data_IF_111019757914
#
_entry.id   IF_111019757914
#
_cell.length_a   1.000
_cell.length_b   1.000
_cell.length_c   1.000
_cell.angle_alpha   90.00
_cell.angle_beta   90.00
_cell.angle_gamma   90.00
#
_symmetry.space_group_name_H-M   'P 1'
#
loop_
_entity.id
_entity.type
_entity.pdbx_description
1 polymer ?
#
# COMPACT_ATOMS: atom_id res chain seq x y z
N UNK A 1 24.80 7.79 -5.54
CA UNK A 1 25.16 7.93 -6.57
C UNK A 1 24.88 6.56 -7.40
N UNK A 2 23.37 6.16 -8.31
CA UNK A 2 23.12 6.05 -9.11
C UNK A 2 24.74 5.38 -9.74
N UNK A 3 25.25 3.91 -9.62
CA UNK A 3 25.87 3.24 -10.57
C UNK A 3 25.11 3.11 -11.73
N UNK A 4 25.72 2.74 -13.12
CA UNK A 4 25.36 2.19 -14.15
C UNK A 4 25.93 0.58 -14.14
N UNK A 5 24.84 -0.39 -14.85
CA UNK A 5 25.25 -1.64 -14.66
C UNK A 5 26.36 -1.95 -15.50
N UNK A 6 27.81 -2.63 -14.80
CA UNK A 6 28.85 -2.74 -15.77
C UNK A 6 29.10 -4.18 -16.21
N UNK A 7 29.98 -4.71 -16.51
CA UNK A 7 29.87 -6.05 -16.96
C UNK A 7 30.25 -7.08 -15.49
N UNK A 8 30.68 -7.17 -14.63
CA UNK A 8 30.86 -7.79 -13.50
C UNK A 8 30.21 -7.92 -13.02
N UNK A 9 28.91 -7.14 -12.67
CA UNK A 9 27.60 -7.15 -12.64
C UNK A 9 26.80 -7.86 -13.41
N UNK A 10 26.44 -7.68 -14.98
CA UNK A 10 25.84 -8.68 -15.52
C UNK A 10 26.87 -10.33 -15.39
N UNK A 11 28.08 -10.71 -15.55
CA UNK A 11 28.51 -12.25 -14.77
C UNK A 11 27.57 -12.59 -13.68
N UNK A 12 27.87 -11.30 -12.67
CA UNK A 12 26.60 -11.75 -11.17
C UNK A 12 25.17 -12.42 -11.78
N UNK A 13 24.71 -11.40 -12.37
CA UNK A 13 23.21 -12.15 -12.52
C UNK A 13 23.27 -13.09 -13.48
N UNK A 14 24.17 -13.49 -14.38
CA UNK A 14 23.66 -14.94 -15.02
C UNK A 14 24.70 -16.27 -13.99
N UNK A 15 25.28 -15.57 -13.22
CA UNK A 15 25.64 -16.62 -11.92
C UNK A 15 24.80 -17.05 -10.82
N UNK A 16 23.68 -15.79 -10.53
CA UNK A 16 22.07 -16.04 -9.79
C UNK A 16 21.27 -16.67 -10.22
N UNK A 17 21.17 -16.18 -12.01
CA UNK A 17 20.42 -16.78 -12.56
C UNK A 17 20.34 -18.31 -12.59
N UNK A 18 21.54 -18.57 -12.77
CA UNK A 18 22.24 -20.24 -13.48
C UNK A 18 21.98 -20.78 -11.65
N UNK A 19 22.10 -20.74 -10.76
CA UNK A 19 21.80 -20.74 -9.39
C UNK A 19 20.77 -20.83 -8.83
N UNK A 20 19.57 -20.19 -9.46
CA UNK A 20 18.21 -20.29 -9.39
C UNK A 20 17.36 -21.40 -10.39
N UNK A 21 17.91 -21.84 -11.80
CA UNK A 21 17.22 -22.59 -12.91
C UNK A 21 18.48 -23.75 -13.45
N UNK A 22 19.52 -23.67 -12.44
CA UNK A 22 20.91 -24.30 -13.09
C UNK A 22 21.46 -24.40 -14.66
N UNK A 23 21.98 -25.51 -15.38
CA UNK A 23 21.98 -25.03 -16.65
C UNK A 23 21.48 -24.40 -17.32
N UNK A 24 19.76 -24.95 -17.32
CA UNK A 24 18.94 -24.25 -18.62
C UNK A 24 19.40 -22.58 -18.89
N UNK A 25 19.63 -21.78 -17.71
CA UNK A 25 20.15 -20.73 -18.09
C UNK A 25 21.46 -20.95 -19.35
N UNK A 26 22.66 -21.59 -19.28
CA UNK A 26 23.72 -21.17 -19.80
C UNK A 26 23.75 -22.20 -21.45
N UNK A 27 22.62 -22.84 -21.30
CA UNK A 27 21.80 -24.13 -22.05
C UNK A 27 21.22 -23.45 -23.50
N UNK A 28 20.97 -21.95 -23.11
CA UNK A 28 20.23 -21.71 -23.67
C UNK A 28 20.90 -20.48 -24.31
N UNK A 29 22.13 -20.16 -24.19
CA UNK A 29 22.87 -19.09 -24.78
C UNK A 29 23.97 -19.79 -25.84
N UNK A 30 24.31 -20.65 -24.97
CA UNK A 30 25.76 -21.19 -25.17
C UNK A 30 25.60 -22.12 -26.59
N UNK A 31 26.77 -21.78 -27.56
CA UNK A 31 26.85 -22.14 -28.89
C UNK A 31 27.52 -23.38 -29.08
N UNK A 32 28.69 -23.65 -28.46
CA UNK A 32 29.71 -24.60 -28.22
C UNK A 32 30.66 -24.45 -29.24
N UNK A 33 30.82 -22.89 -29.51
CA UNK A 33 32.15 -22.12 -29.90
C UNK A 33 32.58 -21.46 -29.07
N UNK A 34 33.92 -21.61 -28.86
CA UNK A 34 34.67 -21.30 -27.91
C UNK A 34 36.24 -20.41 -28.60
N UNK A 35 35.85 -19.31 -27.81
CA UNK A 35 36.91 -18.20 -28.91
C UNK A 35 38.45 -18.31 -28.35
N UNK A 36 39.19 -18.74 -28.88
CA UNK A 36 40.48 -19.00 -28.85
C UNK A 36 41.53 -18.01 -28.07
N UNK A 37 41.11 -16.92 -27.63
CA UNK A 37 41.86 -15.99 -26.89
C UNK A 37 41.41 -16.20 -25.31
N UNK A 38 40.32 -16.17 -25.27
CA UNK A 38 39.15 -16.33 -23.62
C UNK A 38 39.00 -17.49 -23.27
N UNK A 39 38.63 -18.66 -24.16
CA UNK A 39 38.31 -20.47 -23.70
C UNK A 39 36.70 -19.91 -23.31
N UNK A 40 36.22 -18.49 -23.54
CA UNK A 40 35.22 -18.63 -23.32
C UNK A 40 34.03 -19.10 -24.73
N UNK A 41 32.73 -19.50 -24.58
CA UNK A 41 32.01 -19.60 -25.16
C UNK A 41 31.42 -18.23 -25.96
N UNK A 42 31.58 -18.24 -27.48
CA UNK A 42 30.91 -17.27 -28.04
C UNK A 42 29.74 -16.92 -28.13
N UNK A 43 28.74 -17.18 -28.07
CA UNK A 43 27.44 -17.39 -27.33
C UNK A 43 27.51 -16.80 -26.07
N UNK A 44 27.70 -17.30 -24.91
CA UNK A 44 27.81 -16.80 -23.43
C UNK A 44 28.33 -15.16 -23.66
N UNK A 45 29.38 -14.78 -24.21
CA UNK A 45 29.83 -13.57 -24.02
C UNK A 45 29.32 -12.54 -24.97
N UNK A 46 28.27 -13.20 -26.05
CA UNK A 46 27.55 -11.83 -26.94
C UNK A 46 26.40 -11.61 -25.97
N UNK A 47 26.08 -13.26 -25.48
CA UNK A 47 24.51 -13.31 -24.68
C UNK A 47 24.90 -11.99 -23.61
N UNK A 48 25.97 -11.96 -22.71
CA UNK A 48 25.99 -11.33 -22.04
C UNK A 48 26.50 -9.68 -22.13
N UNK A 49 27.25 -8.93 -23.56
CA UNK A 49 27.22 -8.31 -24.33
C UNK A 49 25.52 -7.37 -24.31
N UNK A 50 24.80 -8.32 -24.89
CA UNK A 50 23.40 -7.59 -25.43
C UNK A 50 22.56 -7.34 -23.95
N UNK A 51 22.46 -8.40 -22.80
CA UNK A 51 22.26 -8.25 -21.80
C UNK A 51 22.75 -6.91 -21.17
N UNK A 52 24.11 -6.38 -20.92
CA UNK A 52 24.64 -5.62 -20.74
C UNK A 52 24.14 -4.01 -21.05
N UNK A 53 24.11 -4.19 -22.74
CA UNK A 53 23.24 -3.19 -23.28
C UNK A 53 22.18 -2.90 -22.58
N UNK A 54 21.19 -3.89 -22.63
CA UNK A 54 19.80 -3.78 -22.64
C UNK A 54 19.32 -3.41 -21.48
N UNK A 55 20.46 -3.18 -20.19
CA UNK A 55 20.28 -3.22 -18.59
C UNK A 55 20.95 -2.00 -18.62
N UNK A 56 22.13 -1.58 -19.10
CA UNK A 56 22.39 0.11 -19.47
C UNK A 56 21.58 1.07 -18.61
N UNK A 57 20.18 1.13 -19.20
CA UNK A 57 19.22 1.90 -18.29
C UNK A 57 18.33 1.83 -17.15
N UNK A 58 19.33 1.16 -16.39
CA UNK A 58 18.70 0.33 -14.72
C UNK A 58 20.00 1.17 -14.30
N UNK A 59 19.41 1.28 -12.79
CA UNK A 59 20.39 1.28 -11.54
C UNK A 59 20.63 -0.38 -11.18
N UNK A 60 21.92 -0.54 -10.39
CA UNK A 60 22.53 -2.04 -10.63
C UNK A 60 21.84 -2.12 -8.80
N UNK A 61 20.90 -1.59 -8.24
CA UNK A 61 20.08 -1.48 -6.78
C UNK A 61 18.97 -2.23 -7.62
N UNK A 62 18.38 -1.68 -8.72
CA UNK A 62 16.68 -2.32 -9.01
C UNK A 62 17.22 -3.43 -10.02
N UNK A 63 18.37 -3.88 -10.78
CA UNK A 63 18.68 -5.12 -11.38
C UNK A 63 18.97 -5.92 -9.98
N UNK A 64 19.13 -5.87 -9.21
CA UNK A 64 19.07 -6.95 -7.74
C UNK A 64 18.15 -7.00 -7.40
N UNK A 65 17.29 -5.93 -7.00
CA UNK A 65 15.80 -6.21 -6.47
C UNK A 65 15.08 -7.19 -8.08
N UNK A 66 15.16 -7.09 -9.01
CA UNK A 66 14.17 -7.57 -10.31
C UNK A 66 14.67 -9.17 -9.91
N UNK A 67 16.48 -9.42 -9.66
CA UNK A 67 16.48 -11.26 -9.48
C UNK A 67 15.88 -11.39 -8.51
N UNK A 68 15.96 -11.25 -7.20
CA UNK A 68 15.36 -11.77 -6.18
C UNK A 68 13.57 -11.23 -6.68
N UNK A 69 13.09 -11.26 -7.69
CA UNK A 69 11.53 -11.19 -7.77
C UNK A 69 11.57 -12.31 -8.75
N UNK A 70 12.36 -12.40 -9.39
CA UNK A 70 12.59 -13.72 -10.41
C UNK A 70 12.03 -14.87 -9.60
N UNK A 71 12.02 -15.68 -9.06
CA UNK A 71 12.20 -16.59 -8.47
C UNK A 71 10.20 -16.74 -8.10
N UNK A 72 9.89 -15.17 -7.85
CA UNK A 72 8.26 -15.68 -8.06
C UNK A 72 7.41 -15.19 -9.13
N UNK A 73 8.37 -14.71 -10.38
CA UNK A 73 7.38 -14.80 -11.19
C UNK A 73 7.34 -15.62 -12.50
N UNK A 74 9.33 -16.31 -12.64
CA UNK A 74 9.33 -16.94 -13.46
C UNK A 74 9.69 -18.23 -12.64
N UNK A 75 8.63 -19.19 -12.45
CA UNK A 75 9.04 -20.22 -11.27
C UNK A 75 9.98 -21.48 -11.97
N UNK A 76 9.50 -22.08 -13.59
CA UNK A 76 9.66 -22.81 -14.15
C UNK A 76 11.00 -22.77 -15.10
N UNK A 77 11.38 -21.54 -15.90
CA UNK A 77 12.16 -21.24 -16.68
C UNK A 77 12.84 -19.81 -16.78
N UNK A 78 13.99 -19.92 -16.76
CA UNK A 78 15.04 -18.52 -16.52
C UNK A 78 14.18 -17.53 -17.36
N UNK A 79 14.25 -16.23 -16.92
CA UNK A 79 13.34 -15.24 -17.81
C UNK A 79 14.73 -14.64 -18.88
N UNK A 80 14.31 -14.44 -20.42
CA UNK A 80 14.70 -14.18 -21.46
C UNK A 80 15.08 -12.20 -20.75
N UNK A 81 15.99 -11.47 -21.65
CA UNK A 81 16.32 -10.66 -21.54
C UNK A 81 15.28 -9.32 -21.23
N UNK A 82 13.82 -9.49 -22.18
CA UNK A 82 12.90 -8.61 -22.42
C UNK A 82 12.04 -8.78 -20.81
N UNK A 83 11.76 -10.32 -20.66
CA UNK A 83 10.93 -10.43 -19.39
C UNK A 83 11.30 -9.87 -18.30
N UNK A 84 13.05 -10.18 -18.16
CA UNK A 84 13.65 -9.28 -16.89
C UNK A 84 14.16 -7.97 -16.80
N UNK A 85 13.86 -7.35 -18.19
CA UNK A 85 13.99 -5.40 -18.15
C UNK A 85 12.77 -5.40 -17.52
N UNK A 86 11.07 -6.00 -18.16
CA UNK A 86 9.82 -5.86 -17.85
C UNK A 86 9.70 -5.79 -15.92
N UNK A 87 10.98 -6.85 -15.42
CA UNK A 87 10.81 -6.65 -13.78
C UNK A 87 11.64 -5.37 -13.87
N UNK A 88 12.86 -5.31 -14.01
CA UNK A 88 13.40 -4.07 -13.86
C UNK A 88 12.60 -3.25 -14.01
N UNK A 89 11.23 -2.89 -14.51
CA UNK A 89 10.57 -1.24 -14.89
C UNK A 89 9.67 -1.52 -13.50
N UNK A 90 9.03 -2.64 -12.99
CA UNK A 90 8.35 -2.51 -11.75
C UNK A 90 9.43 -1.72 -10.79
N UNK A 91 9.94 -1.48 -10.85
CA UNK A 91 10.95 -1.47 -9.75
C UNK A 91 11.33 0.26 -9.76
N UNK A 92 11.78 0.76 -11.46
CA UNK A 92 11.95 2.47 -11.37
C UNK A 92 10.56 3.18 -10.79
N UNK A 93 11.63 4.32 -9.94
CA UNK A 93 10.86 5.16 -9.35
C UNK A 93 9.76 5.90 -10.11
N UNK A 94 7.99 5.16 -9.78
CA UNK A 94 7.40 6.22 -10.96
C UNK A 94 7.80 7.40 -10.87
N UNK A 95 7.60 8.02 -11.89
CA UNK A 95 8.06 9.66 -11.92
C UNK A 95 6.78 10.53 -11.72
N UNK A 96 6.06 10.71 -10.55
CA UNK A 96 4.68 11.61 -10.02
C UNK A 96 5.29 12.50 -11.28
N UNK A 97 4.70 12.68 -12.17
CA UNK A 97 4.28 13.58 -13.22
C UNK A 97 3.11 14.19 -12.91
N UNK A 98 3.58 15.55 -12.19
CA UNK A 98 2.39 16.14 -11.82
C UNK A 98 1.46 16.25 -12.96
N UNK A 99 0.16 15.99 -12.94
CA UNK A 99 -0.60 15.73 -14.01
C UNK A 99 -1.36 17.01 -13.66
N UNK A 100 -1.50 18.09 -14.98
CA UNK A 100 -2.40 19.27 -14.96
C UNK A 100 -3.12 18.89 -13.86
N UNK A 101 -3.81 19.46 -12.87
CA UNK A 101 -4.70 19.11 -12.04
C UNK A 101 -6.19 18.36 -12.67
N UNK A 102 -6.27 17.32 -12.50
CA UNK A 102 -7.54 16.04 -13.32
C UNK A 102 -8.61 17.43 -12.84
N UNK A 103 -9.17 17.64 -14.45
CA UNK A 103 -10.14 18.53 -14.30
C UNK A 103 -11.09 18.29 -13.11
N UNK A 104 -11.37 19.05 -12.02
CA UNK A 104 -11.96 19.06 -11.22
C UNK A 104 -13.66 18.49 -11.50
N UNK A 105 -13.80 16.72 -11.04
CA UNK A 105 -14.78 16.55 -11.19
C UNK A 105 -16.13 16.91 -10.36
N UNK A 106 -16.35 18.60 -10.53
CA UNK A 106 -17.45 19.06 -10.43
C UNK A 106 -19.22 18.17 -9.61
N UNK A 107 -19.19 18.02 -8.47
CA UNK A 107 -20.01 17.27 -8.52
C UNK A 107 -21.52 18.26 -8.85
N UNK A 108 -22.18 16.83 -9.68
CA UNK A 108 -23.44 17.60 -10.54
C UNK A 108 -24.47 18.32 -9.39
N UNK A 109 -25.56 19.24 -10.13
CA UNK A 109 -26.01 19.95 -9.21
C UNK A 109 -27.12 19.30 -8.70
N UNK A 110 -27.73 18.18 -9.07
CA UNK A 110 -28.39 17.24 -8.81
C UNK A 110 -28.03 16.70 -7.60
N UNK A 111 -26.89 16.49 -7.20
CA UNK A 111 -25.89 15.31 -6.58
C UNK A 111 -26.04 16.61 -5.04
N UNK A 112 -25.50 17.57 -5.32
CA UNK A 112 -25.58 18.72 -4.46
C UNK A 112 -26.89 19.12 -3.80
N UNK A 113 -27.42 18.98 -4.29
CA UNK A 113 -29.09 19.12 -3.89
C UNK A 113 -29.42 18.08 -2.85
N UNK A 114 -29.22 17.46 -3.14
CA UNK A 114 -29.55 15.88 -2.60
C UNK A 114 -29.14 15.90 -1.35
N UNK A 115 -27.32 16.35 -1.33
CA UNK A 115 -26.64 16.20 -0.14
C UNK A 115 -27.03 16.97 1.00
N UNK A 116 -27.30 18.40 0.58
CA UNK A 116 -27.63 19.52 1.42
C UNK A 116 -29.44 19.28 1.93
N UNK A 117 -30.01 18.96 1.17
CA UNK A 117 -31.14 18.16 1.28
C UNK A 117 -31.05 16.68 2.69
N UNK A 118 -30.37 15.65 2.18
CA UNK A 118 -29.72 14.74 3.70
C UNK A 118 -29.49 15.48 4.10
N UNK A 119 -28.64 16.63 4.27
CA UNK A 119 -27.99 18.08 6.31
C UNK A 119 -29.26 17.98 6.71
N UNK A 120 -29.96 18.74 5.25
CA UNK A 120 -30.99 19.11 6.80
C UNK A 120 -31.99 18.13 7.42
N UNK A 121 -32.67 17.28 6.56
CA UNK A 121 -33.14 15.98 7.60
C UNK A 121 -32.23 15.74 8.74
N UNK A 122 -30.98 15.42 8.28
CA UNK A 122 -30.40 15.09 9.73
C UNK A 122 -30.02 15.85 10.59
N UNK A 123 -29.94 17.57 10.08
CA UNK A 123 -29.97 18.41 11.42
C UNK A 123 -31.09 18.32 12.15
N UNK A 124 -32.07 18.54 11.51
CA UNK A 124 -33.74 18.27 11.91
C UNK A 124 -33.91 17.59 13.06
N UNK A 125 -33.35 15.91 12.76
CA UNK A 125 -33.51 14.69 13.19
C UNK A 125 -32.96 14.99 14.72
N UNK A 126 -31.44 15.54 14.79
CA UNK A 126 -30.53 15.34 15.40
C UNK A 126 -31.26 16.94 16.04
N UNK A 127 -32.06 17.50 15.81
CA UNK A 127 -32.60 19.01 17.00
C UNK A 127 -33.85 18.18 17.39
N UNK A 128 -35.01 17.74 16.74
CA UNK A 128 -36.19 16.68 17.45
C UNK A 128 -35.64 15.38 18.39
N UNK A 129 -34.58 14.84 18.31
CA UNK A 129 -34.16 14.14 19.36
C UNK A 129 -33.66 14.73 20.44
N UNK A 130 -33.17 16.37 20.57
CA UNK A 130 -32.79 17.11 21.10
C UNK A 130 -33.80 18.14 22.00
N UNK A 131 -34.86 18.08 21.49
CA UNK A 131 -36.17 19.27 22.31
C UNK A 131 -37.16 18.37 22.83
N UNK A 132 -36.98 16.81 23.09
CA UNK A 132 -37.00 15.92 23.69
C UNK A 132 -36.67 15.98 25.39
N UNK A 133 -36.25 17.28 25.69
CA UNK A 133 -35.41 17.82 26.71
C UNK A 133 -35.83 17.33 28.05
N UNK A 134 -34.53 16.79 28.73
CA UNK A 134 -34.57 16.25 30.37
C UNK A 134 -35.67 17.04 30.81
N UNK A 135 -37.13 16.86 31.22
CA UNK A 135 -38.24 17.05 32.16
C UNK A 135 -37.57 16.29 33.53
N UNK A 136 -36.94 16.96 34.54
CA UNK A 136 -37.04 16.75 35.20
C UNK A 136 -38.13 17.22 35.65
N UNK A 137 -39.56 16.39 36.76
CA UNK A 137 -40.90 16.09 37.56
C UNK A 137 -40.08 17.65 38.45
N UNK A 138 -40.86 18.34 38.91
CA UNK A 138 -40.43 19.45 39.74
C UNK A 138 -41.51 18.77 41.15
N UNK A 139 -40.14 18.72 41.93
CA UNK A 139 -39.94 18.05 43.45
C UNK A 139 -39.10 17.08 43.56
N UNK A 140 -38.05 16.46 43.15
CA UNK A 140 -36.93 15.66 42.82
C UNK A 140 -36.05 16.60 43.11
N UNK A 141 -35.48 16.82 43.61
CA UNK A 141 -34.47 17.82 44.19
C UNK A 141 -33.65 16.88 45.57
N UNK A 142 -32.78 16.42 44.78
CA UNK A 142 -31.48 15.85 45.63
C UNK A 142 -30.98 15.07 44.51
N UNK A 143 -29.18 15.11 45.15
CA UNK A 143 -27.44 14.05 44.49
C UNK A 143 -28.63 13.12 43.34
N UNK A 144 -29.75 12.46 43.80
CA UNK A 144 -29.89 11.36 42.96
C UNK A 144 -30.49 11.69 41.67
N UNK A 145 -30.87 12.93 41.47
CA UNK A 145 -31.53 13.53 40.28
C UNK A 145 -30.70 14.03 39.09
N UNK A 146 -29.77 14.60 40.18
CA UNK A 146 -28.05 15.05 39.52
C UNK A 146 -27.17 14.11 39.06
N UNK A 147 -27.06 12.88 39.16
CA UNK A 147 -26.49 11.61 38.58
C UNK A 147 -27.61 11.17 37.41
N UNK A 148 -28.55 11.32 37.76
CA UNK A 148 -29.85 10.80 36.43
C UNK A 148 -29.31 11.99 35.19
N UNK A 149 -29.00 12.96 35.62
CA UNK A 149 -28.65 14.26 34.38
C UNK A 149 -27.60 14.55 34.03
N UNK A 150 -26.40 13.80 34.31
CA UNK A 150 -25.24 13.81 34.46
C UNK A 150 -24.91 12.47 33.42
N UNK A 151 -25.33 11.55 33.60
CA UNK A 151 -25.89 10.28 32.72
C UNK A 151 -26.39 10.64 31.09
N UNK A 152 -28.02 11.68 31.43
CA UNK A 152 -28.45 11.54 29.96
C UNK A 152 -27.42 12.36 29.55
N UNK A 153 -26.65 13.81 30.08
CA UNK A 153 -26.01 14.31 29.40
C UNK A 153 -24.93 13.86 28.95
N UNK A 154 -23.99 12.98 29.38
CA UNK A 154 -23.11 12.20 28.74
C UNK A 154 -23.18 11.54 27.61
N UNK A 155 -24.68 10.58 27.86
CA UNK A 155 -25.30 9.84 26.98
C UNK A 155 -25.50 10.58 25.59
N UNK A 156 -25.82 11.34 25.41
CA UNK A 156 -25.99 12.11 23.98
C UNK A 156 -24.93 12.90 24.08
N UNK A 157 -23.74 13.09 23.95
CA UNK A 157 -22.32 13.09 24.29
C UNK A 157 -21.73 12.07 23.23
N UNK A 158 -22.06 10.85 23.26
CA UNK A 158 -21.98 9.40 23.11
C UNK A 158 -21.58 8.70 23.46
N UNK A 159 -20.67 8.62 25.21
CA UNK A 159 -20.32 8.26 26.30
C UNK A 159 -21.42 6.56 26.30
N UNK A 160 -20.88 6.00 27.05
CA UNK A 160 -21.67 4.69 28.06
C UNK A 160 -22.20 4.69 29.48
N UNK A 161 -22.58 5.77 30.16
CA UNK A 161 -23.05 6.00 31.34
C UNK A 161 -24.08 4.96 31.94
N UNK A 162 -24.50 4.30 31.44
CA UNK A 162 -25.24 3.39 32.23
C UNK A 162 -24.45 2.55 32.99
N UNK A 163 -22.94 1.93 32.27
CA UNK A 163 -21.78 1.30 33.11
C UNK A 163 -20.97 1.91 34.22
N UNK A 164 -21.30 3.39 33.92
CA UNK A 164 -20.05 4.56 35.14
C UNK A 164 -21.29 4.65 35.98
N UNK A 165 -22.73 4.59 36.33
CA UNK A 165 -23.71 4.92 37.31
C UNK A 165 -23.86 3.63 37.97
N UNK A 166 -23.23 2.43 37.06
CA UNK A 166 -23.52 1.32 38.27
C UNK A 166 -22.35 1.04 39.43
N UNK A 167 -21.33 1.41 38.62
CA UNK A 167 -20.08 1.68 38.58
C UNK A 167 -19.81 2.62 40.23
N UNK A 168 -20.74 3.12 40.37
CA UNK A 168 -20.60 4.69 41.01
C UNK A 168 -21.38 4.10 42.39
N UNK A 169 -22.94 3.33 42.13
CA UNK A 169 -23.75 2.91 43.04
C UNK A 169 -23.33 1.97 43.84
N UNK A 170 -22.29 0.97 43.19
CA UNK A 170 -21.96 -0.42 43.87
C UNK A 170 -20.63 0.24 44.49
N UNK A 171 -19.78 1.53 44.23
CA UNK A 171 -18.84 2.10 45.50
C UNK A 171 -19.41 2.96 46.55
N UNK A 172 -20.44 3.14 46.26
CA UNK A 172 -21.64 3.75 47.36
C UNK A 172 -21.91 2.44 48.33
N UNK A 173 -22.53 1.61 47.99
CA UNK A 173 -22.69 0.62 48.71
C UNK A 173 -21.26 -0.46 49.81
N UNK A 174 -20.63 -0.02 49.11
CA UNK A 174 -19.48 -0.50 50.23
C UNK A 174 -18.68 0.41 50.49
N UNK A 175 -19.18 1.76 51.17
CA UNK A 175 -18.42 3.05 52.22
C UNK A 175 -19.67 2.86 53.24
#
# INVERSE_FOLDING_TARGET
>A
MSKAIDEVQVKQIFMLLHGMYGNSVLDKYRIGQVDEKTGEDVGMATARSVWLNGLREFDSGMVMKAIGKCAEKHKTFPPTLPEFRDLCKLFQPTKWIQQPSAPRLEMSEALRSEQAERTRQSIAQIRLRREGGVSVKPGEEGIPTLHVLIAKAVGLAGGDEIRTLMQLDERREKA
#
